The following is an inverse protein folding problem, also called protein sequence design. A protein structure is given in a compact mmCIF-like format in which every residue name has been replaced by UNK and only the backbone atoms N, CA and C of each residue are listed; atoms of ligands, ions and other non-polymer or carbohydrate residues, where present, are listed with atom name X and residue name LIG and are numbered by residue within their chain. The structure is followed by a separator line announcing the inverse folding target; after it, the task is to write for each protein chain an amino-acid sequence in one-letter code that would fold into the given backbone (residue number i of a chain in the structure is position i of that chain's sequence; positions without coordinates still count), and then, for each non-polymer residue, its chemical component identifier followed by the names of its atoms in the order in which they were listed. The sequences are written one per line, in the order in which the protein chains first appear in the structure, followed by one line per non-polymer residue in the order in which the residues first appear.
data_IF_846098825763
#
_entry.id   IF_846098825763
#
_cell.length_a   1.000
_cell.length_b   1.000
_cell.length_c   1.000
_cell.angle_alpha   90.00
_cell.angle_beta   90.00
_cell.angle_gamma   90.00
#
_symmetry.space_group_name_H-M   'P 1'
#
loop_
_entity.id
_entity.type
_entity.pdbx_description
1 polymer ?
#
# COMPACT_ATOMS: atom_id res chain seq x y z
N UNK A 1 6.66 -15.34 30.46
CA UNK A 1 5.87 -14.16 29.11
C UNK A 1 7.44 -13.28 28.99
N UNK A 2 7.30 -13.73 28.25
CA UNK A 2 9.15 -12.49 27.83
C UNK A 2 9.04 -11.30 28.05
N UNK A 3 9.56 -10.42 28.89
CA UNK A 3 9.72 -9.11 28.95
C UNK A 3 10.42 -8.46 27.91
N UNK A 4 10.40 -7.80 27.14
CA UNK A 4 11.26 -7.30 25.79
C UNK A 4 11.24 -7.75 25.02
N UNK A 5 10.38 -7.98 24.12
CA UNK A 5 10.41 -7.72 22.13
C UNK A 5 10.94 -6.31 22.25
N UNK A 6 11.78 -5.82 21.73
CA UNK A 6 12.48 -4.98 21.23
C UNK A 6 11.42 -4.02 20.39
N UNK A 7 11.32 -2.73 20.84
CA UNK A 7 10.44 -2.09 19.87
C UNK A 7 10.90 -2.02 18.65
N UNK A 8 10.33 -2.21 17.38
CA UNK A 8 11.15 -2.14 15.82
C UNK A 8 10.39 -0.81 15.23
N UNK A 9 11.12 -0.25 14.01
CA UNK A 9 10.85 0.90 13.29
C UNK A 9 9.16 -0.45 12.70
N UNK A 10 9.77 -2.06 12.03
CA UNK A 10 8.81 -2.37 11.18
C UNK A 10 7.23 -2.91 12.40
N UNK A 11 7.59 -3.36 13.37
CA UNK A 11 6.67 -2.97 14.71
C UNK A 11 5.48 -1.53 14.76
N UNK A 12 6.26 -0.61 14.93
CA UNK A 12 5.39 0.51 15.06
C UNK A 12 4.60 0.81 13.07
N UNK A 13 5.00 0.15 12.19
CA UNK A 13 4.97 0.53 10.84
C UNK A 13 3.50 -0.15 10.79
N UNK A 14 3.57 -1.37 11.26
CA UNK A 14 2.52 -2.50 11.41
C UNK A 14 1.05 -2.14 11.78
N UNK A 15 1.43 -1.55 12.88
CA UNK A 15 0.96 -0.79 13.71
C UNK A 15 -0.08 0.58 12.73
N UNK A 16 0.97 1.44 12.19
CA UNK A 16 0.04 2.41 11.84
C UNK A 16 -0.69 1.78 10.80
N UNK A 17 -0.48 1.14 9.95
CA UNK A 17 -1.60 0.65 8.86
C UNK A 17 -2.57 -0.26 9.39
N UNK A 18 -2.40 -0.59 11.33
CA UNK A 18 -3.61 -1.31 11.73
C UNK A 18 -4.56 -0.59 12.25
N UNK A 19 -4.07 0.61 12.89
CA UNK A 19 -5.01 1.53 13.26
C UNK A 19 -5.64 2.75 11.74
N UNK A 20 -4.75 3.08 10.86
CA UNK A 20 -5.08 3.40 9.73
C UNK A 20 -6.23 2.56 8.93
N UNK A 21 -6.13 1.31 8.57
CA UNK A 21 -7.41 0.57 7.94
C UNK A 21 -8.06 0.54 8.94
N UNK A 22 -9.11 0.62 10.40
CA UNK A 22 -9.59 0.60 10.91
C UNK A 22 -9.97 2.26 11.57
N UNK A 23 -9.48 3.61 10.57
CA UNK A 23 -10.09 4.44 10.18
C UNK A 23 -9.82 5.57 11.67
N UNK A 24 -8.83 4.97 12.62
CA UNK A 24 -8.31 5.27 13.60
C UNK A 24 -7.04 6.55 13.63
N UNK A 25 -7.46 7.84 14.15
CA UNK A 25 -6.45 8.33 14.02
C UNK A 25 -4.72 8.37 14.39
N UNK A 26 -4.31 7.90 13.77
CA UNK A 26 -2.89 7.61 14.21
C UNK A 26 -1.90 8.65 14.51
N UNK A 27 -1.65 8.82 16.03
CA UNK A 27 -0.51 9.48 16.73
C UNK A 27 0.07 9.15 17.84
N UNK A 28 0.90 9.60 17.97
CA UNK A 28 2.39 9.36 18.59
C UNK A 28 1.84 8.83 20.34
N UNK A 29 0.76 9.36 20.83
CA UNK A 29 0.18 9.06 22.23
C UNK A 29 -0.22 7.89 22.03
N UNK A 30 -0.94 7.58 21.04
CA UNK A 30 -1.73 6.35 20.75
C UNK A 30 -1.11 5.16 20.56
N UNK A 31 0.07 5.25 19.39
CA UNK A 31 0.82 4.29 19.10
C UNK A 31 2.02 4.19 20.67
N UNK A 32 2.35 5.14 21.36
CA UNK A 32 3.04 4.82 22.75
C UNK A 32 2.34 3.81 24.03
N UNK A 33 0.93 4.20 23.85
CA UNK A 33 -0.17 3.66 24.56
C UNK A 33 0.06 2.48 23.87
N UNK A 34 -0.72 2.27 23.30
CA UNK A 34 -0.79 0.41 22.07
C UNK A 34 0.81 -0.41 22.47
N UNK A 35 1.96 0.36 22.42
CA UNK A 35 3.06 -0.52 22.80
C UNK A 35 3.61 -0.65 23.58
N UNK A 36 2.75 0.11 25.29
CA UNK A 36 3.07 0.18 26.89
C UNK A 36 4.59 1.34 26.42
N UNK A 37 5.28 2.24 26.10
CA UNK A 37 6.89 2.65 26.13
C UNK A 37 6.38 4.25 26.17
N UNK A 38 7.57 4.81 26.67
CA UNK A 38 7.93 6.48 26.33
C UNK A 38 7.57 6.88 24.77
N UNK A 39 6.78 7.84 24.70
CA UNK A 39 7.03 8.71 23.39
C UNK A 39 8.17 9.66 22.24
N UNK A 40 9.35 9.03 23.36
CA UNK A 40 10.16 9.38 22.41
C UNK A 40 11.04 7.94 22.12
N UNK A 41 10.27 6.71 22.54
CA UNK A 41 10.69 5.75 21.60
C UNK A 41 10.15 5.36 20.11
N UNK A 42 8.97 5.99 20.36
CA UNK A 42 7.81 5.96 18.96
C UNK A 42 8.63 7.09 18.02
N UNK A 43 9.15 8.27 18.97
CA UNK A 43 9.63 9.47 18.01
C UNK A 43 10.78 8.85 17.16
N UNK A 44 11.53 8.14 17.78
CA UNK A 44 12.76 7.65 17.38
C UNK A 44 12.05 6.78 15.80
N UNK A 45 11.32 5.75 16.01
CA UNK A 45 11.12 5.11 15.13
C UNK A 45 9.96 5.85 13.87
N UNK A 46 9.23 6.67 14.21
CA UNK A 46 8.67 7.73 13.28
C UNK A 46 9.19 8.53 12.43
N UNK A 47 10.62 8.75 13.15
CA UNK A 47 11.34 9.54 12.56
C UNK A 47 12.13 8.58 11.26
N UNK A 48 12.55 7.31 12.05
CA UNK A 48 13.17 6.54 10.95
C UNK A 48 11.77 6.23 9.75
N UNK A 49 11.02 5.54 9.85
CA UNK A 49 9.68 5.87 8.86
C UNK A 49 9.89 7.10 7.95
N UNK A 50 9.17 7.97 8.24
CA UNK A 50 9.48 9.52 7.62
C UNK A 50 10.50 9.53 6.77
N UNK A 51 11.82 9.08 7.27
CA UNK A 51 13.19 9.43 6.62
C UNK A 51 13.01 8.12 4.64
N UNK A 52 12.42 7.09 5.47
CA UNK A 52 12.25 5.79 4.74
C UNK A 52 11.41 5.90 3.93
N UNK A 53 10.38 7.11 3.82
CA UNK A 53 9.46 7.35 2.86
C UNK A 53 8.11 6.59 3.00
N UNK A 54 8.07 5.50 4.15
CA UNK A 54 7.28 4.37 4.50
C UNK A 54 5.76 4.85 5.16
N UNK A 55 5.71 5.89 5.61
CA UNK A 55 4.53 7.10 6.60
C UNK A 55 4.65 8.50 5.89
N UNK A 56 3.43 9.06 5.88
CA UNK A 56 3.44 10.72 5.71
C UNK A 56 3.25 11.09 6.85
N UNK A 57 3.45 12.25 7.14
CA UNK A 57 3.01 13.56 8.11
C UNK A 57 1.52 14.12 7.53
N UNK A 58 0.42 13.63 7.74
CA UNK A 58 -0.60 14.06 7.48
C UNK A 58 -0.68 15.84 7.68
N UNK A 59 -0.70 15.67 8.84
CA UNK A 59 -0.85 17.16 9.78
C UNK A 59 0.12 16.42 11.26
N UNK A 60 -0.04 18.03 11.55
CA UNK A 60 0.86 18.41 13.01
C UNK A 60 0.41 16.76 14.43
N UNK A 61 1.37 16.09 14.23
CA UNK A 61 0.49 14.40 15.39
C UNK A 61 -0.08 13.42 14.47
N UNK A 62 -0.27 13.76 13.43
CA UNK A 62 -1.08 12.40 12.43
C UNK A 62 -0.17 12.01 11.70
N UNK A 63 -0.21 10.84 11.41
CA UNK A 63 0.87 9.94 10.68
C UNK A 63 -0.65 8.90 9.49
N UNK A 64 0.25 8.50 8.31
CA UNK A 64 -0.32 7.67 7.56
C UNK A 64 0.42 7.02 7.20
N UNK A 65 0.28 5.37 6.67
CA UNK A 65 0.84 4.66 5.57
C UNK A 65 1.05 5.82 4.51
N UNK A 66 2.22 5.32 4.03
CA UNK A 66 2.76 6.11 2.57
C UNK A 66 1.67 4.81 1.67
N UNK A 67 0.52 5.33 0.68
CA UNK A 67 0.39 4.60 0.26
C UNK A 67 1.31 4.18 -1.58
N UNK A 68 1.93 3.74 -1.53
CA UNK A 68 3.15 3.16 -2.43
C UNK A 68 2.26 2.42 -3.05
N UNK A 69 1.89 2.41 -4.55
CA UNK A 69 1.69 1.83 -5.32
C UNK A 69 2.48 0.64 -5.15
N UNK A 70 2.03 -0.38 -5.83
CA UNK A 70 2.84 -1.76 -5.75
C UNK A 70 3.59 -1.42 -7.46
N UNK A 71 4.61 -1.41 -7.80
CA UNK A 71 5.27 -1.42 -9.04
C UNK A 71 4.53 -1.49 -9.93
N UNK A 72 4.47 -0.68 -10.76
CA UNK A 72 3.52 -0.97 -12.01
C UNK A 72 4.08 -2.79 -12.74
N UNK A 73 3.51 -3.67 -12.70
CA UNK A 73 4.08 -4.93 -13.41
C UNK A 73 3.95 -4.52 -15.18
N UNK A 74 5.04 -4.68 -15.40
CA UNK A 74 5.14 -4.82 -17.04
C UNK A 74 3.64 -5.63 -17.69
N UNK A 75 3.01 -4.79 -18.77
CA UNK A 75 2.06 -4.84 -19.48
C UNK A 75 2.33 -5.35 -20.77
N UNK A 76 1.68 -6.00 -21.35
CA UNK A 76 1.65 -6.34 -22.86
C UNK A 76 0.63 -6.65 -23.30
N UNK A 77 0.50 -6.49 -24.57
CA UNK A 77 -0.99 -6.92 -25.42
C UNK A 77 -0.23 -7.63 -26.47
N UNK A 78 -0.63 -8.88 -27.02
CA UNK A 78 -0.42 -9.46 -27.91
C UNK A 78 -1.53 -9.89 -29.14
N UNK A 79 -1.46 -9.76 -30.48
CA UNK A 79 -2.97 -9.99 -30.88
C UNK A 79 -2.22 -11.54 -31.93
N UNK A 80 -3.43 -12.12 -32.58
CA UNK A 80 -3.05 -13.72 -32.27
C UNK A 80 -4.20 -13.93 -33.66
N UNK A 81 -3.03 -14.79 -34.69
CA UNK A 81 -3.47 -14.96 -36.06
C UNK A 81 -5.48 -15.09 -36.28
N UNK A 82 -5.68 -15.78 -35.04
CA UNK A 82 -7.31 -16.23 -34.93
C UNK A 82 -8.04 -15.16 -34.39
N UNK A 83 -7.44 -14.20 -34.22
CA UNK A 83 -7.84 -12.50 -33.19
C UNK A 83 -8.61 -12.86 -32.18
N UNK A 84 -8.10 -13.71 -31.64
CA UNK A 84 -7.59 -13.53 -30.24
C UNK A 84 -6.58 -12.66 -29.48
N UNK A 85 -6.60 -12.33 -28.36
CA UNK A 85 -5.46 -11.44 -27.67
C UNK A 85 -5.40 -11.79 -26.73
N UNK A 86 -3.81 -11.87 -25.98
CA UNK A 86 -3.58 -12.37 -25.01
C UNK A 86 -2.60 -10.63 -24.46
N UNK A 87 -3.32 -10.98 -23.11
CA UNK A 87 -3.23 -9.85 -22.02
C UNK A 87 -2.18 -10.34 -21.11
N UNK A 88 -1.05 -9.43 -21.24
CA UNK A 88 -0.10 -10.03 -19.71
C UNK A 88 -0.09 -8.80 -18.46
N UNK A 89 0.12 -9.34 -17.47
CA UNK A 89 0.45 -8.45 -16.59
C UNK A 89 1.10 -9.72 -15.46
N UNK A 90 2.53 -8.93 -15.42
CA UNK A 90 3.64 -9.74 -14.63
C UNK A 90 3.57 -11.26 -15.21
N UNK A 91 2.97 -12.45 -14.08
CA UNK A 91 3.09 -13.57 -14.64
C UNK A 91 1.65 -13.89 -14.98
N UNK A 92 0.54 -13.06 -14.96
CA UNK A 92 -0.84 -13.16 -15.20
C UNK A 92 -1.35 -13.30 -17.19
N UNK A 93 -1.51 -14.25 -17.46
CA UNK A 93 -1.75 -14.21 -18.75
C UNK A 93 -3.62 -14.52 -18.62
N UNK A 94 -3.90 -13.67 -19.78
CA UNK A 94 -5.34 -13.95 -19.97
C UNK A 94 -5.69 -14.09 -21.59
N UNK A 95 -6.39 -15.31 -22.24
CA UNK A 95 -6.71 -15.57 -23.47
C UNK A 95 -8.17 -14.60 -23.48
N UNK A 96 -7.99 -13.39 -24.23
CA UNK A 96 -9.36 -13.15 -24.56
C UNK A 96 -9.45 -12.76 -25.67
N UNK A 97 -11.32 -13.17 -26.06
CA UNK A 97 -12.03 -13.00 -27.28
C UNK A 97 -11.58 -11.75 -27.53
N UNK A 98 -12.38 -10.88 -28.99
CA UNK A 98 -12.39 -9.67 -29.18
C UNK A 98 -13.28 -9.17 -28.09
N UNK A 99 -14.43 -9.56 -28.09
CA UNK A 99 -15.48 -9.16 -27.18
C UNK A 99 -14.97 -8.57 -25.99
N UNK A 100 -14.76 -9.72 -25.41
CA UNK A 100 -13.79 -9.52 -23.89
C UNK A 100 -12.95 -8.43 -24.10
N UNK A 101 -12.21 -8.10 -24.64
CA UNK A 101 -10.77 -7.00 -24.91
C UNK A 101 -11.39 -5.71 -25.39
N UNK A 102 -12.55 -5.93 -25.70
CA UNK A 102 -13.44 -4.24 -26.58
C UNK A 102 -13.91 -4.01 -24.97
N UNK A 103 -14.81 -5.00 -24.47
CA UNK A 103 -14.91 -4.74 -22.65
C UNK A 103 -14.27 -4.42 -21.78
N UNK A 104 -13.00 -4.81 -21.55
CA UNK A 104 -12.10 -3.99 -21.20
C UNK A 104 -11.70 -2.74 -21.10
N UNK A 105 -11.50 -2.64 -22.64
CA UNK A 105 -10.60 -1.17 -23.16
C UNK A 105 -11.95 -0.46 -23.02
N UNK A 106 -13.46 -0.75 -22.76
CA UNK A 106 -14.97 0.03 -22.62
C UNK A 106 -14.34 0.75 -21.09
N UNK A 107 -14.36 -0.20 -20.58
CA UNK A 107 -14.18 -0.23 -18.51
C UNK A 107 -12.88 0.62 -18.17
N UNK A 108 -11.91 0.55 -18.65
CA UNK A 108 -10.80 1.24 -18.29
C UNK A 108 -10.68 2.46 -18.99
N UNK A 109 -11.53 3.02 -19.97
CA UNK A 109 -11.40 4.03 -21.07
C UNK A 109 -12.45 5.19 -20.20
N UNK A 110 -13.44 4.27 -19.34
CA UNK A 110 -14.46 5.16 -18.27
C UNK A 110 -13.89 5.45 -17.22
N UNK A 111 -12.22 5.45 -16.54
CA UNK A 111 -11.85 5.26 -15.78
C UNK A 111 -10.96 6.29 -15.90
N UNK A 112 -10.10 6.57 -16.71
CA UNK A 112 -9.00 7.83 -16.91
C UNK A 112 -9.88 9.15 -17.58
N UNK A 113 -11.05 9.84 -16.47
CA UNK A 113 -11.39 10.62 -16.60
C UNK A 113 -11.94 10.92 -15.39
N UNK A 114 -12.26 10.16 -14.12
CA UNK A 114 -12.62 10.38 -12.92
C UNK A 114 -11.60 10.90 -11.81
#
# INVERSE_FOLDING_TARGET
MDKTAKLTAQLVFECIQDLHNREIPVTRERLAARFGVAMMVVDHHIKQLLSSDRIIKVRAGLYAPKFVEPQSRAVSTTFLNNGYIKLEIGDDVLQLTPTESRWIARAMAGLVGA
#
